data_IF_288621205032
#
_entry.id   IF_288621205032
#
_cell.length_a   1.000
_cell.length_b   1.000
_cell.length_c   1.000
_cell.angle_alpha   90.00
_cell.angle_beta   90.00
_cell.angle_gamma   90.00
#
_symmetry.space_group_name_H-M   'P 1'
#
loop_
_entity.id
_entity.type
_entity.pdbx_description
1 polymer ?
#
# COMPACT_ATOMS: atom_id res chain seq x y z
N UNK A 1 -2.69 -16.70 -11.06
CA UNK A 1 -2.03 -15.25 -9.82
C UNK A 1 -3.21 -15.08 -8.99
N UNK A 2 -2.51 -14.33 -7.76
CA UNK A 2 -4.01 -13.90 -6.34
C UNK A 2 -3.85 -12.55 -6.69
N UNK A 3 -5.20 -12.56 -6.84
CA UNK A 3 -5.56 -11.20 -6.90
C UNK A 3 -5.36 -10.01 -5.41
N UNK A 4 -4.55 -9.28 -6.15
CA UNK A 4 -4.33 -8.21 -4.80
C UNK A 4 -4.56 -6.77 -4.72
N UNK A 5 -4.53 -6.08 -4.07
CA UNK A 5 -4.31 -4.64 -3.76
C UNK A 5 -2.88 -4.41 -3.17
N UNK A 6 -2.37 -3.32 -3.84
CA UNK A 6 -1.06 -2.56 -3.24
C UNK A 6 -0.78 -1.59 -2.24
N UNK A 7 -0.70 -1.69 -0.89
CA UNK A 7 -0.79 -0.21 -0.27
C UNK A 7 0.41 0.90 -0.74
N UNK A 8 0.04 1.43 -1.12
CA UNK A 8 1.11 2.64 -2.04
C UNK A 8 1.01 3.77 -1.10
N UNK A 9 2.20 4.58 -0.50
CA UNK A 9 3.13 5.45 0.27
C UNK A 9 3.48 6.49 -0.90
N UNK A 10 4.15 5.83 -1.68
CA UNK A 10 4.95 6.74 -2.74
C UNK A 10 6.28 6.80 -1.74
N UNK A 11 6.92 5.88 -1.08
CA UNK A 11 8.07 5.90 -0.75
C UNK A 11 8.95 4.69 -1.22
N UNK A 12 10.39 5.09 -0.58
CA UNK A 12 11.33 4.03 -1.40
C UNK A 12 10.72 2.82 -1.05
N UNK A 13 10.23 2.30 0.42
CA UNK A 13 10.52 1.04 1.13
C UNK A 13 8.92 0.10 -0.06
N UNK A 14 7.67 0.91 0.10
CA UNK A 14 6.79 0.91 -0.91
C UNK A 14 7.29 0.57 -2.14
N UNK A 15 7.98 1.34 -2.72
CA UNK A 15 8.26 1.27 -3.94
C UNK A 15 9.06 -0.48 -4.43
N UNK A 16 10.30 -0.57 -3.39
CA UNK A 16 11.00 -1.64 -3.89
C UNK A 16 9.98 -2.82 -2.90
N UNK A 17 9.17 -2.81 -2.24
CA UNK A 17 8.11 -3.68 -2.14
C UNK A 17 7.51 -4.22 -2.76
N UNK A 18 6.47 -2.96 -3.90
CA UNK A 18 5.70 -3.12 -4.80
C UNK A 18 6.40 -4.32 -6.33
N UNK A 19 8.16 -3.67 -6.52
CA UNK A 19 8.76 -4.52 -7.23
C UNK A 19 9.07 -5.52 -7.41
N UNK A 20 9.37 -6.22 -5.91
CA UNK A 20 9.37 -7.33 -5.52
C UNK A 20 7.93 -8.45 -5.74
N UNK A 21 7.00 -7.96 -5.41
CA UNK A 21 5.70 -8.66 -5.60
C UNK A 21 5.46 -8.49 -7.18
N UNK A 22 5.72 -7.42 -8.16
CA UNK A 22 5.87 -7.47 -9.11
C UNK A 22 6.57 -8.58 -10.04
N UNK A 23 7.95 -9.17 -9.54
CA UNK A 23 9.00 -9.95 -9.64
C UNK A 23 8.47 -11.13 -9.47
N UNK A 24 7.80 -11.07 -8.61
CA UNK A 24 7.83 -12.93 -7.92
C UNK A 24 6.19 -13.18 -8.68
N UNK A 25 5.72 -12.39 -8.95
CA UNK A 25 4.63 -13.21 -10.17
C UNK A 25 3.64 -14.05 -9.55
N UNK A 26 3.58 -14.05 -8.05
CA UNK A 26 2.43 -14.60 -7.35
C UNK A 26 1.25 -14.23 -7.56
N UNK A 27 1.03 -12.65 -7.15
CA UNK A 27 0.20 -11.65 -6.75
C UNK A 27 -0.16 -11.18 -8.64
N UNK A 28 -1.45 -10.81 -8.67
CA UNK A 28 -2.02 -10.05 -9.81
C UNK A 28 -2.52 -8.58 -9.59
N UNK A 29 -1.03 -7.32 -8.77
CA UNK A 29 -1.79 -6.05 -8.43
C UNK A 29 -2.41 -5.12 -9.11
N UNK A 30 -3.85 -5.26 -9.44
CA UNK A 30 -5.00 -4.68 -10.13
C UNK A 30 -5.10 -3.09 -9.60
N UNK A 31 -4.59 -2.55 -8.12
CA UNK A 31 -4.70 -1.39 -7.91
C UNK A 31 -3.60 -1.14 -7.10
N UNK A 32 -3.42 0.15 -6.93
CA UNK A 32 -2.76 0.90 -5.95
C UNK A 32 -3.31 1.36 -5.21
N UNK A 33 -3.52 1.11 -3.75
CA UNK A 33 -4.32 1.96 -2.25
C UNK A 33 -3.60 2.88 -1.58
N UNK A 34 -3.98 4.24 -1.43
CA UNK A 34 -3.43 4.86 -0.61
C UNK A 34 -4.64 6.14 -0.29
N UNK A 35 -4.31 6.14 1.58
CA UNK A 35 -5.21 7.19 2.01
C UNK A 35 -4.69 8.72 2.08
N UNK A 36 -5.73 9.38 1.49
CA UNK A 36 -5.42 10.82 1.53
C UNK A 36 -6.83 11.73 2.31
N UNK A 37 -5.93 12.93 2.94
CA UNK A 37 -6.92 13.76 3.61
C UNK A 37 -7.60 14.73 2.82
N UNK A 38 -8.73 14.26 2.63
CA UNK A 38 -10.03 14.50 1.70
C UNK A 38 -10.51 16.17 1.73
N UNK A 39 -10.02 17.03 2.93
CA UNK A 39 -10.07 18.03 2.71
C UNK A 39 -9.02 19.23 2.05
N UNK A 40 -7.48 18.42 2.49
CA UNK A 40 -6.71 19.63 1.57
C UNK A 40 -5.81 18.75 0.66
N UNK A 41 -6.27 17.44 0.27
CA UNK A 41 -5.78 16.80 -1.26
C UNK A 41 -3.92 16.23 -0.89
N UNK A 42 -3.98 15.62 -0.04
CA UNK A 42 -2.77 15.41 0.59
C UNK A 42 -2.57 14.35 1.25
N UNK A 43 -1.28 13.40 0.96
CA UNK A 43 -1.40 12.28 1.86
C UNK A 43 -1.04 12.50 3.40
N UNK A 44 -1.84 12.22 4.56
CA UNK A 44 -2.12 12.39 6.25
C UNK A 44 -0.93 12.39 6.86
N UNK A 45 0.12 11.40 5.95
CA UNK A 45 1.21 11.25 7.21
C UNK A 45 2.42 11.79 6.59
N UNK A 46 2.29 11.86 5.46
CA UNK A 46 3.79 12.71 4.44
C UNK A 46 3.63 14.39 3.49
N UNK A 47 2.46 14.60 3.43
CA UNK A 47 2.20 15.79 3.16
C UNK A 47 2.21 16.40 1.54
N UNK A 48 2.48 15.10 0.96
CA UNK A 48 2.70 14.63 -0.78
C UNK A 48 1.38 15.05 -1.06
N UNK A 49 1.35 15.75 -2.42
CA UNK A 49 0.47 15.89 -2.79
C UNK A 49 -0.23 15.05 -3.53
N UNK A 50 -1.58 14.72 -4.26
CA UNK A 50 -2.47 13.76 -4.27
C UNK A 50 -1.81 13.64 -5.57
N UNK A 51 -1.87 14.54 -6.81
CA UNK A 51 -1.21 14.91 -7.83
C UNK A 51 0.02 13.72 -8.18
N UNK A 52 1.14 13.92 -7.26
CA UNK A 52 2.17 13.09 -7.57
C UNK A 52 2.02 12.00 -7.34
N UNK A 53 1.25 11.08 -6.20
CA UNK A 53 0.95 9.95 -6.63
C UNK A 53 0.31 9.54 -7.65
N UNK A 54 -0.73 10.26 -8.19
CA UNK A 54 -1.36 9.93 -9.41
C UNK A 54 -0.15 9.88 -10.72
N UNK A 55 0.85 10.74 -10.91
CA UNK A 55 1.81 10.52 -11.37
C UNK A 55 2.72 9.42 -11.67
N UNK A 56 3.01 9.04 -10.43
CA UNK A 56 3.48 7.72 -9.97
C UNK A 56 2.64 6.63 -10.57
N UNK A 57 1.65 6.58 -9.96
CA UNK A 57 0.66 4.95 -10.75
C UNK A 57 0.13 5.02 -11.47
N UNK A 58 0.60 6.31 -12.54
CA UNK A 58 0.32 6.51 -14.04
C UNK A 58 1.80 5.58 -14.10
N UNK A 59 2.77 6.36 -14.33
CA UNK A 59 4.19 5.39 -14.45
C UNK A 59 4.06 4.32 -14.40
N UNK A 60 3.90 3.70 -13.60
CA UNK A 60 3.72 2.08 -12.65
C UNK A 60 2.60 1.43 -14.13
N UNK A 61 1.34 2.42 -14.31
CA UNK A 61 0.50 2.08 -15.23
C UNK A 61 -0.28 0.27 -14.29
N UNK A 62 -0.48 1.29 -13.21
CA UNK A 62 -1.43 0.25 -11.97
C UNK A 62 -2.12 1.77 -11.48
N UNK A 63 -3.64 1.48 -12.02
CA UNK A 63 -4.80 1.87 -11.04
C UNK A 63 -4.44 2.30 -9.84
N UNK A 64 -5.13 3.60 -9.58
CA UNK A 64 -5.07 4.62 -8.08
C UNK A 64 -6.34 4.25 -7.42
N UNK A 65 -6.56 3.36 -6.09
CA UNK A 65 -7.35 3.45 -5.62
C UNK A 65 -7.40 4.66 -3.90
N UNK A 66 -8.27 5.61 -3.91
CA UNK A 66 -8.03 6.79 -2.71
C UNK A 66 -8.83 6.29 -1.37
N UNK A 67 -8.56 6.21 -0.38
CA UNK A 67 -9.58 5.88 0.84
C UNK A 67 -9.23 7.74 1.32
N UNK A 68 -10.16 8.40 1.38
CA UNK A 68 -10.57 9.65 1.70
C UNK A 68 -10.99 9.72 2.73
N UNK A 69 -10.14 10.34 3.99
CA UNK A 69 -10.49 10.42 5.19
C UNK A 69 -10.24 12.41 5.51
N UNK A 70 -11.43 12.59 6.63
CA UNK A 70 -12.42 14.00 6.31
C UNK A 70 -11.49 14.23 7.92
N UNK A 71 -12.03 14.07 8.44
CA UNK A 71 -12.30 14.53 10.49
C UNK A 71 -10.62 13.29 10.67
N UNK A 72 -10.06 13.21 10.08
CA UNK A 72 -8.74 12.10 10.74
C UNK A 72 -9.37 11.34 12.19
N UNK A 73 -10.01 11.10 11.72
CA UNK A 73 -10.48 10.28 13.45
C UNK A 73 -10.37 8.56 12.78
N UNK A 74 -9.50 7.81 13.60
CA UNK A 74 -9.14 5.97 13.22
C UNK A 74 -10.38 5.61 12.97
N UNK A 75 -11.74 5.92 13.94
CA UNK A 75 -12.81 5.13 12.95
C UNK A 75 -13.13 5.56 11.65
N UNK A 76 -13.20 7.04 11.67
CA UNK A 76 -13.32 7.40 9.86
C UNK A 76 -12.43 6.59 8.88
N UNK A 77 -11.44 6.49 9.72
CA UNK A 77 -10.38 5.37 8.58
C UNK A 77 -10.41 4.40 8.00
N UNK A 78 -11.12 3.63 9.31
CA UNK A 78 -11.50 2.01 9.31
C UNK A 78 -12.99 2.12 9.08
N UNK A 79 -13.60 2.59 8.86
CA UNK A 79 -14.79 2.92 8.26
C UNK A 79 -14.68 3.30 6.16
N UNK A 80 -13.79 3.94 5.89
CA UNK A 80 -13.71 4.31 4.64
C UNK A 80 -12.63 2.82 3.76
N UNK A 81 -11.90 2.73 4.81
CA UNK A 81 -11.17 1.76 4.17
C UNK A 81 -11.57 0.15 4.26
N UNK A 82 -12.33 0.02 4.92
CA UNK A 82 -13.58 -0.94 5.05
C UNK A 82 -13.93 -1.19 3.76
N UNK A 83 -15.21 0.29 3.46
CA UNK A 83 -15.77 0.41 2.46
C UNK A 83 -15.02 0.32 0.83
N UNK A 84 -13.99 0.69 0.84
CA UNK A 84 -13.20 0.54 -0.41
C UNK A 84 -12.46 -0.88 -0.54
N UNK A 85 -12.05 -1.22 0.26
CA UNK A 85 -11.87 -3.06 0.24
C UNK A 85 -12.84 -4.20 0.13
N UNK A 86 -14.08 -3.48 0.74
CA UNK A 86 -15.77 -4.63 0.22
C UNK A 86 -15.63 -4.23 -1.14
N UNK A 87 -15.49 -3.42 -1.67
CA UNK A 87 -15.95 -3.46 -2.92
C UNK A 87 -14.86 -3.68 -4.16
N UNK A 88 -13.62 -3.92 -3.90
CA UNK A 88 -12.36 -4.48 -4.10
C UNK A 88 -12.64 -5.59 -3.87
N UNK A 89 -13.16 -6.62 -3.50
CA UNK A 89 -13.62 -7.90 -3.00
C UNK A 89 -14.49 -8.13 -3.80
N UNK A 90 -15.73 -7.40 -3.92
CA UNK A 90 -16.47 -7.69 -4.76
C UNK A 90 -16.02 -8.12 -6.51
N UNK A 91 -14.73 -7.52 -6.55
CA UNK A 91 -14.19 -7.27 -7.94
C UNK A 91 -13.32 -8.88 -7.95
N UNK A 92 -13.45 -9.63 -6.84
CA UNK A 92 -12.13 -11.21 -7.05
C UNK A 92 -11.18 -10.95 -6.11
N UNK A 93 -10.62 -9.27 -5.78
CA UNK A 93 -9.62 -9.10 -4.45
C UNK A 93 -9.44 -10.25 -3.43
N UNK A 94 -8.48 -10.69 -3.15
CA UNK A 94 -8.55 -11.30 -2.10
C UNK A 94 -7.44 -11.01 -1.05
N UNK A 95 -6.42 -11.04 -1.27
CA UNK A 95 -5.24 -9.78 -0.89
C UNK A 95 -5.07 -8.54 -0.62
N UNK A 96 -4.31 -8.42 0.34
CA UNK A 96 -3.94 -6.51 0.45
C UNK A 96 -2.45 -7.30 0.85
N UNK A 97 -1.39 -6.28 0.34
CA UNK A 97 0.00 -6.19 0.18
C UNK A 97 0.25 -4.92 1.00
N UNK A 98 1.20 -5.04 2.00
CA UNK A 98 2.02 -3.89 2.85
C UNK A 98 3.64 -3.79 2.55
N UNK A 99 3.99 -2.83 2.17
CA UNK A 99 5.48 -2.46 2.83
C UNK A 99 6.38 -2.66 4.06
N UNK A 100 5.40 -3.05 4.85
CA UNK A 100 5.99 -2.23 6.65
C UNK A 100 6.91 -3.55 6.46
N UNK A 101 7.76 -3.39 7.68
CA UNK A 101 9.06 -4.11 8.20
C UNK A 101 9.37 -4.55 9.67
N UNK A 102 8.59 -4.08 10.50
CA UNK A 102 8.97 -4.42 11.59
C UNK A 102 8.06 -3.82 12.98
N UNK A 103 6.88 -3.16 12.49
CA UNK A 103 6.07 -3.04 13.24
C UNK A 103 4.87 -3.48 13.47
N UNK A 104 5.30 -4.54 14.91
CA UNK A 104 4.53 -5.97 14.84
C UNK A 104 3.22 -5.59 15.09
N UNK A 105 2.70 -4.39 15.80
CA UNK A 105 1.31 -3.82 16.62
C UNK A 105 0.62 -3.63 15.22
N UNK A 106 1.15 -2.62 14.15
CA UNK A 106 0.79 -2.15 13.20
C UNK A 106 0.39 -3.13 12.20
N UNK A 107 1.22 -4.29 12.23
CA UNK A 107 1.54 -5.86 11.48
C UNK A 107 -0.09 -6.15 11.98
N UNK A 108 -0.03 -6.38 13.07
CA UNK A 108 -1.62 -7.25 13.85
C UNK A 108 -2.41 -6.38 13.92
N UNK A 109 -2.96 -5.56 13.97
CA UNK A 109 -3.63 -4.25 13.35
C UNK A 109 -4.40 -4.48 12.02
N UNK A 110 -3.32 -4.32 10.94
CA UNK A 110 -3.95 -4.34 9.44
C UNK A 110 -4.27 -5.67 9.31
N UNK A 111 -4.01 -7.23 10.25
CA UNK A 111 -4.28 -8.29 10.08
C UNK A 111 -5.55 -8.52 10.26
N UNK A 112 -5.92 -7.97 11.64
CA UNK A 112 -7.16 -7.51 12.59
C UNK A 112 -8.48 -7.04 11.48
N UNK A 113 -8.12 -6.01 10.94
CA UNK A 113 -8.89 -5.07 9.80
C UNK A 113 -9.16 -5.60 8.78
N UNK A 114 -8.11 -6.53 7.94
CA UNK A 114 -8.70 -7.25 6.63
C UNK A 114 -9.71 -8.60 6.89
N UNK A 115 -9.16 -9.45 7.81
CA UNK A 115 -9.60 -10.56 8.77
C UNK A 115 -11.50 -10.10 8.87
N UNK A 116 -11.75 -8.74 9.33
CA UNK A 116 -13.24 -8.10 9.12
C UNK A 116 -13.83 -7.94 8.22
N UNK A 117 -13.13 -7.58 6.86
CA UNK A 117 -13.51 -7.60 5.41
C UNK A 117 -13.40 -9.27 4.97
N UNK A 118 -12.73 -10.10 5.09
CA UNK A 118 -12.21 -11.42 4.56
C UNK A 118 -11.29 -11.00 3.58
N UNK A 119 -10.21 -10.27 3.45
CA UNK A 119 -9.29 -10.27 2.86
C UNK A 119 -7.91 -10.71 3.63
N UNK A 120 -6.90 -11.42 3.18
CA UNK A 120 -5.25 -11.73 3.46
C UNK A 120 -4.33 -10.48 3.77
N UNK A 121 -3.69 -10.38 4.50
CA UNK A 121 -2.77 -9.51 4.61
C UNK A 121 -1.35 -9.96 4.75
N UNK A 122 -0.42 -9.32 3.37
CA UNK A 122 0.90 -10.00 3.04
C UNK A 122 1.88 -8.71 2.93
N UNK A 123 3.02 -9.01 3.62
CA UNK A 123 4.32 -8.23 3.73
C UNK A 123 5.63 -8.81 3.29
N UNK A 124 5.87 -8.64 2.02
CA UNK A 124 7.13 -8.97 0.99
C UNK A 124 8.10 -8.74 2.23
N UNK A 125 8.27 -7.33 3.04
CA UNK A 125 9.66 -6.57 3.52
C UNK A 125 9.58 -7.76 5.10
N UNK A 126 9.06 -8.66 5.61
CA UNK A 126 8.51 -8.22 7.34
C UNK A 126 9.83 -9.00 7.43
N UNK A 127 10.40 -8.59 8.44
CA UNK A 127 11.69 -8.57 9.29
C UNK A 127 12.80 -9.11 8.48
N UNK A 128 12.50 -8.82 7.12
CA UNK A 128 14.06 -8.90 6.41
C UNK A 128 14.99 -7.70 6.67
N UNK A 129 16.27 -8.13 6.47
CA UNK A 129 17.29 -7.82 7.70
C UNK A 129 17.73 -6.44 6.60
N UNK A 130 17.51 -5.01 6.98
CA UNK A 130 17.54 -3.85 6.76
C UNK A 130 18.60 -3.16 5.20
N UNK A 131 19.91 -4.15 5.94
CA UNK A 131 21.32 -4.04 5.33
C UNK A 131 21.26 -4.24 3.83
N UNK A 132 20.44 -5.64 3.77
CA UNK A 132 20.26 -6.51 2.60
C UNK A 132 19.29 -5.64 1.77
N UNK A 133 18.22 -5.22 2.17
CA UNK A 133 17.65 -4.64 1.37
C UNK A 133 17.67 -3.14 0.68
N UNK A 134 18.70 -2.53 1.69
CA UNK A 134 18.98 -1.44 0.84
C UNK A 134 20.15 -1.86 0.13
N UNK A 135 21.38 -2.54 -0.17
CA UNK A 135 22.29 -2.53 -0.74
C UNK A 135 21.19 -3.35 -2.31
N UNK A 136 20.22 -4.23 -2.05
CA UNK A 136 19.60 -4.75 -3.11
C UNK A 136 18.57 -3.49 -4.19
N UNK A 137 18.01 -2.82 -3.11
CA UNK A 137 17.33 -1.61 -3.54
C UNK A 137 18.63 -0.27 -4.30
N UNK A 138 19.85 -0.31 -4.20
CA UNK A 138 20.74 0.77 -4.93
C UNK A 138 21.67 -0.36 -5.80
N UNK A 139 21.44 -1.36 -5.73
CA UNK A 139 22.00 -2.86 -7.31
C UNK A 139 21.07 -2.98 -7.88
N UNK A 140 19.56 -2.69 -7.68
CA UNK A 140 18.23 -2.19 -8.71
C UNK A 140 18.57 -0.76 -9.26
N UNK A 141 19.09 -0.17 -8.89
CA UNK A 141 19.17 1.45 -9.45
C UNK A 141 18.16 2.34 -8.64
N UNK A 142 17.46 1.94 -7.58
CA UNK A 142 16.29 2.81 -7.46
C UNK A 142 16.85 3.78 -6.77
N UNK A 143 16.34 5.24 -6.91
CA UNK A 143 16.91 6.64 -6.70
C UNK A 143 15.80 6.94 -5.94
N UNK A 144 16.21 7.75 -4.72
CA UNK A 144 15.02 8.26 -3.79
C UNK A 144 15.16 9.98 -4.14
N UNK A 145 14.36 10.77 -3.63
CA UNK A 145 14.23 12.15 -3.80
C UNK A 145 13.62 12.52 -2.63
N UNK A 146 14.37 13.68 -1.82
CA UNK A 146 14.27 14.60 -0.62
C UNK A 146 13.26 15.56 -0.62
#
# INVERSE_FOLDING_TARGET
MKQAIFCWSGGKDSAYALHQILQAAEYEVKYLLTTINGEFGRISMHGVRESLLEQQAAAIGIPLLKVKVYQGSNSEYEQQMAQTLLQAKAEGISHVIFGDIFLADLRAYREKNLAQVGLEAVFPLWQKNTTQLINDFITQDFKTIT
#
